data_IF_892951053244
#
_entry.id   IF_892951053244
#
_cell.length_a   1.000
_cell.length_b   1.000
_cell.length_c   1.000
_cell.angle_alpha   90.00
_cell.angle_beta   90.00
_cell.angle_gamma   90.00
#
_symmetry.space_group_name_H-M   'P 1'
#
loop_
_entity.id
_entity.type
_entity.pdbx_description
1 polymer ?
#
# COMPACT_ATOMS: atom_id res chain seq x y z
N UNK A 1 -16.88 0.71 -2.32
CA UNK A 1 -16.60 0.74 -3.46
C UNK A 1 -15.15 -0.40 -2.97
N UNK A 2 -14.42 -0.36 -4.56
CA UNK A 2 -12.76 -0.55 -4.42
C UNK A 2 -12.14 0.11 -4.71
N UNK A 3 -10.96 0.26 -3.70
CA UNK A 3 -9.65 1.17 -4.50
C UNK A 3 -8.41 0.64 -4.39
N UNK A 4 -7.49 0.67 -5.46
CA UNK A 4 -6.32 0.87 -5.52
C UNK A 4 -5.70 1.89 -5.63
N UNK A 5 -4.43 1.63 -4.79
CA UNK A 5 -3.34 2.89 -4.27
C UNK A 5 -2.21 2.32 -4.41
N UNK A 6 -1.48 3.00 -5.48
CA UNK A 6 0.25 2.85 -5.28
C UNK A 6 0.97 3.75 -4.71
N UNK A 7 1.51 3.46 -4.17
CA UNK A 7 3.13 4.00 -3.32
C UNK A 7 3.91 3.89 -4.00
N UNK A 8 4.98 4.87 -3.57
CA UNK A 8 6.71 4.86 -3.72
C UNK A 8 6.89 4.52 -2.35
N UNK A 9 8.34 3.79 -2.88
CA UNK A 9 9.19 3.27 -1.26
C UNK A 9 10.57 2.96 -1.86
N UNK A 10 11.33 3.57 -1.26
CA UNK A 10 12.50 3.72 -1.90
C UNK A 10 13.58 2.53 -0.25
N UNK A 11 14.06 1.91 -0.93
CA UNK A 11 14.97 0.99 0.05
C UNK A 11 15.82 1.82 0.20
N UNK A 12 16.23 1.70 1.82
CA UNK A 12 17.37 2.27 2.40
C UNK A 12 18.76 1.81 2.54
N UNK A 13 18.73 0.46 2.25
CA UNK A 13 20.02 -0.11 2.21
C UNK A 13 20.46 -0.26 0.60
N UNK A 14 19.60 -0.20 -0.09
CA UNK A 14 20.64 -0.18 -1.60
C UNK A 14 20.03 1.23 -2.25
N UNK A 15 19.48 1.92 -2.11
CA UNK A 15 19.15 3.51 -2.58
C UNK A 15 18.19 2.95 -3.62
N UNK A 16 17.07 1.66 -3.88
CA UNK A 16 16.69 1.63 -5.08
C UNK A 16 15.36 2.10 -5.07
N UNK A 17 14.74 2.96 -5.80
CA UNK A 17 13.22 3.43 -5.72
C UNK A 17 12.59 2.40 -6.56
N UNK A 18 11.23 2.13 -6.01
CA UNK A 18 10.48 1.54 -6.43
C UNK A 18 8.91 1.88 -6.46
N UNK A 19 9.15 3.25 -7.48
CA UNK A 19 7.92 4.18 -7.83
C UNK A 19 6.28 3.39 -8.53
N UNK A 20 5.36 3.54 -7.89
CA UNK A 20 3.90 2.86 -8.83
C UNK A 20 4.81 1.31 -8.55
N UNK A 21 5.38 0.92 -7.66
CA UNK A 21 4.97 -0.86 -7.65
C UNK A 21 4.75 -1.38 -6.50
N UNK A 22 4.30 -0.91 -5.40
CA UNK A 22 3.81 -0.70 -3.80
C UNK A 22 2.23 -0.82 -4.25
N UNK A 23 1.86 -1.69 -4.13
CA UNK A 23 0.13 -1.85 -4.30
C UNK A 23 -0.29 -2.00 -3.02
N UNK A 24 -1.72 -1.10 -2.70
CA UNK A 24 -2.58 -1.31 -1.83
C UNK A 24 -4.21 -1.22 -1.98
N UNK A 25 -4.80 -2.57 -1.71
CA UNK A 25 -6.25 -2.13 -1.63
C UNK A 25 -6.37 -2.06 -1.23
N UNK A 26 -7.94 -0.94 -0.84
CA UNK A 26 -8.66 -0.59 0.13
C UNK A 26 -10.28 -1.00 -0.59
N UNK A 27 -10.83 -1.36 0.90
CA UNK A 27 -12.59 -1.78 0.08
C UNK A 27 -13.23 -0.63 1.64
N UNK A 28 -14.48 -0.25 0.78
CA UNK A 28 -15.06 0.59 1.43
C UNK A 28 -16.07 -0.25 2.06
N UNK A 29 -16.37 -0.18 3.92
CA UNK A 29 -17.39 -0.99 4.40
C UNK A 29 -18.93 -0.23 4.35
N UNK A 30 -19.82 -0.84 5.17
CA UNK A 30 -21.16 -0.55 4.68
C UNK A 30 -21.72 0.75 5.32
N UNK A 31 -20.60 1.63 6.47
CA UNK A 31 -20.35 2.81 7.09
C UNK A 31 -20.12 3.57 5.94
N UNK A 32 -19.20 3.01 4.91
CA UNK A 32 -18.51 4.06 3.86
C UNK A 32 -17.21 4.45 4.47
N UNK A 33 -16.47 3.74 5.34
CA UNK A 33 -15.35 3.53 5.35
C UNK A 33 -14.03 3.19 4.84
N UNK A 34 -13.27 3.62 4.51
CA UNK A 34 -12.05 2.88 3.86
C UNK A 34 -12.04 1.64 4.62
N UNK A 35 -11.58 0.53 4.34
CA UNK A 35 -10.58 -0.40 5.25
C UNK A 35 -9.56 -1.02 4.23
N UNK A 36 -8.08 -0.95 4.75
CA UNK A 36 -7.17 -2.28 3.97
C UNK A 36 -7.78 -3.62 4.45
N UNK A 37 -7.20 -4.30 3.14
CA UNK A 37 -8.03 -5.75 2.84
C UNK A 37 -6.60 -6.52 2.99
N UNK A 38 -6.59 -7.53 2.88
CA UNK A 38 -5.84 -8.68 2.76
C UNK A 38 -4.77 -8.29 1.69
N UNK A 39 -3.31 -8.26 1.98
CA UNK A 39 -2.67 -7.73 0.93
C UNK A 39 -2.92 -9.25 -0.56
N UNK A 40 -2.16 -8.37 -1.74
CA UNK A 40 -2.50 -9.85 -2.64
C UNK A 40 -1.51 -10.82 -2.50
N UNK A 41 -1.92 -11.76 -2.19
CA UNK A 41 -0.77 -13.20 -1.66
C UNK A 41 0.23 -13.28 -3.15
N UNK A 42 1.77 -13.29 -2.97
CA UNK A 42 2.77 -13.24 -4.18
C UNK A 42 2.05 -14.36 -5.46
N UNK A 43 0.95 -15.10 -5.64
CA UNK A 43 0.54 -15.40 -6.92
C UNK A 43 -0.49 -14.47 -7.36
N UNK A 44 -1.00 -13.42 -6.88
CA UNK A 44 -2.07 -12.47 -7.26
C UNK A 44 -0.98 -10.97 -7.65
N UNK A 45 -0.05 -10.63 -7.24
CA UNK A 45 1.00 -9.67 -7.60
C UNK A 45 1.97 -9.93 -9.08
N UNK A 46 1.67 -8.56 -10.25
CA UNK A 46 1.97 -8.88 -11.14
C UNK A 46 3.81 -8.99 -11.21
N UNK A 47 4.73 -9.49 -11.75
CA UNK A 47 5.69 -10.21 -12.12
C UNK A 47 7.12 -8.19 -11.24
N UNK A 48 6.29 -7.19 -11.77
CA UNK A 48 7.06 -5.63 -11.17
C UNK A 48 6.33 -4.83 -10.10
N UNK A 49 5.31 -5.98 -9.64
CA UNK A 49 4.24 -5.04 -7.86
C UNK A 49 5.35 -6.05 -6.84
N UNK A 50 5.07 -5.47 -5.41
CA UNK A 50 6.18 -5.61 -4.45
C UNK A 50 5.24 -5.76 -3.24
N UNK A 51 4.77 -6.72 -2.86
CA UNK A 51 4.16 -7.36 -1.14
C UNK A 51 4.62 -6.31 -0.27
N UNK A 52 3.66 -5.53 0.55
CA UNK A 52 3.35 -4.37 1.67
C UNK A 52 2.79 -5.63 2.86
N UNK A 53 3.53 -5.41 3.76
CA UNK A 53 3.02 -6.13 5.15
C UNK A 53 2.30 -4.89 6.14
N UNK A 54 1.09 -4.57 5.76
CA UNK A 54 0.41 -3.49 6.46
C UNK A 54 -0.45 -3.89 7.78
N UNK A 55 -1.07 -3.44 8.21
CA UNK A 55 -1.65 -3.88 9.76
C UNK A 55 -3.09 -3.49 9.22
N UNK A 56 -3.90 -4.79 9.14
CA UNK A 56 -5.87 -4.63 8.85
C UNK A 56 -6.21 -3.30 9.62
N UNK A 57 -7.22 -3.06 8.92
CA UNK A 57 -8.15 -1.56 9.55
C UNK A 57 -8.38 -0.38 9.14
N UNK A 58 -9.09 0.51 9.42
CA UNK A 58 -9.94 1.53 9.35
C UNK A 58 -8.52 2.51 8.63
N UNK A 59 -8.45 3.15 7.36
CA UNK A 59 -7.65 3.56 6.84
C UNK A 59 -7.81 5.34 7.66
N UNK A 60 -7.18 6.06 7.79
CA UNK A 60 -7.24 7.61 7.62
C UNK A 60 -6.37 8.32 7.25
N UNK A 61 -5.47 8.17 7.06
CA UNK A 61 -4.25 9.57 6.65
C UNK A 61 -3.16 8.89 5.73
N UNK A 62 -2.68 7.42 5.77
CA UNK A 62 -1.71 6.92 5.52
C UNK A 62 -2.01 5.54 6.05
N UNK A 63 -1.38 4.92 4.80
CA UNK A 63 -1.04 3.38 5.34
C UNK A 63 0.37 2.90 6.05
N UNK A 64 0.48 2.79 7.11
CA UNK A 64 1.92 2.29 7.41
C UNK A 64 2.16 0.65 7.26
N UNK A 65 3.28 0.33 6.72
CA UNK A 65 3.80 -1.09 6.70
C UNK A 65 5.75 -1.38 6.42
N UNK A 66 5.12 -2.76 5.78
CA UNK A 66 6.82 -2.77 5.95
C UNK A 66 7.11 -3.57 4.27
N UNK A 67 8.30 -3.67 3.55
CA UNK A 67 8.14 -4.58 2.80
C UNK A 67 9.31 -5.06 2.45
N UNK A 68 9.86 -6.53 1.50
CA UNK A 68 11.02 -6.57 1.53
C UNK A 68 12.08 -6.38 0.08
N UNK A 69 12.84 -5.31 -0.41
CA UNK A 69 13.66 -5.16 -1.24
C UNK A 69 13.84 -6.43 -2.08
N UNK A 70 13.34 -6.43 -3.20
CA UNK A 70 13.76 -7.29 -3.85
C UNK A 70 15.06 -7.66 -4.56
N UNK A 71 15.88 -6.66 -4.53
CA UNK A 71 17.45 -6.49 -4.79
C UNK A 71 18.50 -6.68 -3.81
N UNK A 72 18.49 -6.72 -2.54
CA UNK A 72 19.03 -7.04 -1.34
C UNK A 72 18.52 -7.38 -0.57
N UNK A 73 17.11 -7.93 -0.56
CA UNK A 73 16.54 -8.72 0.73
C UNK A 73 16.21 -8.26 2.26
N UNK A 74 16.39 -6.59 2.21
CA UNK A 74 16.53 -6.01 3.57
C UNK A 74 15.05 -5.60 3.55
N UNK A 75 14.58 -5.64 4.96
CA UNK A 75 12.99 -5.39 5.51
C UNK A 75 13.17 -3.87 4.89
N UNK A 76 12.43 -2.86 4.66
CA UNK A 76 12.22 -1.89 4.57
C UNK A 76 10.89 -0.90 5.09
N UNK A 77 10.66 -0.09 5.97
CA UNK A 77 8.97 0.93 6.42
C UNK A 77 9.10 1.13 5.16
N UNK A 78 7.71 1.40 5.17
CA UNK A 78 6.77 2.16 4.12
C UNK A 78 5.87 2.77 4.41
N UNK A 79 5.24 4.41 3.75
CA UNK A 79 4.00 4.90 4.32
C UNK A 79 3.85 5.23 2.79
N UNK A 80 2.66 4.69 2.42
CA UNK A 80 1.93 5.49 1.63
C UNK A 80 0.40 6.33 1.70
N UNK A 81 0.35 7.24 1.32
CA UNK A 81 0.07 8.21 1.90
C UNK A 81 -1.50 8.05 0.92
N UNK A 82 -2.96 8.46 1.75
CA UNK A 82 -4.13 8.72 1.01
C UNK A 82 -4.26 9.71 0.62
N UNK A 83 -4.74 10.07 -0.86
CA UNK A 83 -5.17 11.44 -1.55
C UNK A 83 -6.24 11.76 -0.29
N UNK A 84 -6.45 12.97 0.02
CA UNK A 84 -7.66 13.55 0.48
C UNK A 84 -8.81 13.49 -0.31
N UNK A 85 -8.40 13.81 -1.66
CA UNK A 85 -10.18 13.40 -2.72
C UNK A 85 -10.74 11.84 -2.66
N UNK A 86 -10.09 11.00 -2.17
CA UNK A 86 -10.19 9.75 -1.50
C UNK A 86 -11.02 9.25 0.01
N UNK A 87 -10.03 10.31 0.74
CA UNK A 87 -11.25 10.02 2.42
C UNK A 87 -11.88 11.06 2.26
N UNK A 88 -12.52 11.94 1.65
CA UNK A 88 -13.16 13.18 1.65
C UNK A 88 -13.74 13.63 0.15
N UNK A 89 -14.58 12.62 0.00
CA UNK A 89 -14.90 12.89 -2.06
C UNK A 89 -15.78 13.80 -1.94
N UNK A 90 -15.51 14.88 -3.10
CA UNK A 90 -16.59 16.15 -2.92
C UNK A 90 -18.17 15.70 -3.01
N UNK A 91 -19.53 16.19 -2.36
CA UNK A 91 -20.64 15.69 -2.70
C UNK A 91 -20.64 16.49 -3.61
#
# INVERSE_FOLDING_TARGET
MDLTIRGEASCTHCNQNFEGKMMIHLQEDLDGQLQTVPPLEGNELQEDEIAIHYAYGPVTEAIEGTFTCPNCQTENAVRIEIPAEVLDPPL
#
